data_IF_272718127195
#
_entry.id   IF_272718127195
#
_cell.length_a   1.000
_cell.length_b   1.000
_cell.length_c   1.000
_cell.angle_alpha   90.00
_cell.angle_beta   90.00
_cell.angle_gamma   90.00
#
_symmetry.space_group_name_H-M   'P 1'
#
loop_
_entity.id
_entity.type
_entity.pdbx_description
1 polymer ?
#
# COMPACT_ATOMS: atom_id res chain seq x y z
N UNK A 1 -9.52 30.67 -50.82
CA UNK A 1 -10.35 30.18 -52.14
C UNK A 1 -9.54 30.07 -52.86
N UNK A 2 -9.71 28.98 -53.86
CA UNK A 2 -9.09 28.26 -55.05
C UNK A 2 -10.37 27.92 -55.75
N UNK A 3 -10.25 28.25 -57.26
CA UNK A 3 -11.16 27.98 -57.98
C UNK A 3 -11.22 26.61 -58.41
N UNK A 4 -12.01 25.50 -58.45
CA UNK A 4 -11.85 23.98 -58.53
C UNK A 4 -12.73 24.11 -60.19
N UNK A 5 -11.52 23.91 -60.80
CA UNK A 5 -12.03 23.57 -62.51
C UNK A 5 -13.09 22.87 -62.70
N UNK A 6 -13.09 21.34 -61.51
CA UNK A 6 -13.45 20.49 -62.41
C UNK A 6 -15.23 20.36 -61.87
N UNK A 7 -15.22 20.75 -60.67
CA UNK A 7 -16.29 21.14 -60.10
C UNK A 7 -16.72 22.58 -59.91
N UNK A 8 -16.49 23.43 -61.07
CA UNK A 8 -16.69 24.38 -61.55
C UNK A 8 -17.51 25.58 -59.75
N UNK A 9 -16.44 25.26 -58.99
CA UNK A 9 -16.77 25.96 -57.98
C UNK A 9 -15.45 26.49 -57.38
N UNK A 10 -15.93 27.43 -56.52
CA UNK A 10 -14.67 28.04 -55.29
C UNK A 10 -14.52 27.24 -54.32
N UNK A 11 -13.39 26.05 -54.04
CA UNK A 11 -12.88 25.53 -52.85
C UNK A 11 -11.82 26.04 -51.69
N UNK A 12 -11.72 25.55 -50.34
CA UNK A 12 -10.82 26.02 -49.14
C UNK A 12 -9.54 25.69 -50.66
N UNK A 13 -8.25 26.19 -49.80
CA UNK A 13 -6.83 25.63 -50.08
C UNK A 13 -6.50 24.43 -49.57
N UNK A 14 -5.88 23.49 -50.01
CA UNK A 14 -5.41 22.18 -49.17
C UNK A 14 -5.29 22.27 -47.88
N UNK A 15 -4.74 23.40 -46.90
CA UNK A 15 -4.56 23.34 -45.81
C UNK A 15 -5.82 23.82 -44.65
N UNK A 16 -7.01 24.04 -45.43
CA UNK A 16 -7.84 24.63 -44.86
C UNK A 16 -9.36 23.96 -44.97
N UNK A 17 -9.94 24.19 -43.77
CA UNK A 17 -11.20 23.07 -43.89
C UNK A 17 -12.81 23.77 -44.75
N UNK A 18 -13.66 23.77 -44.94
CA UNK A 18 -15.03 24.60 -44.56
C UNK A 18 -15.77 24.42 -43.48
N UNK A 19 -15.79 25.46 -42.92
CA UNK A 19 -16.85 25.64 -41.39
C UNK A 19 -17.39 26.82 -41.45
N UNK A 20 -18.94 26.53 -41.55
CA UNK A 20 -19.84 27.16 -42.31
C UNK A 20 -19.74 28.33 -43.27
N UNK A 21 -19.12 27.64 -44.20
CA UNK A 21 -19.25 28.12 -45.59
C UNK A 21 -17.98 29.09 -45.58
N UNK A 22 -17.18 29.11 -44.76
CA UNK A 22 -15.50 30.13 -44.96
C UNK A 22 -14.66 28.79 -44.59
N UNK A 23 -13.62 29.27 -45.60
CA UNK A 23 -12.45 28.12 -44.81
C UNK A 23 -11.43 28.72 -44.02
N UNK A 24 -11.61 27.94 -42.52
CA UNK A 24 -10.99 28.41 -41.50
C UNK A 24 -9.80 27.10 -41.29
N UNK A 25 -9.08 27.26 -40.54
CA UNK A 25 -8.36 26.44 -39.79
C UNK A 25 -8.63 24.88 -39.01
N UNK A 26 -8.71 24.16 -39.30
CA UNK A 26 -9.29 22.97 -38.22
C UNK A 26 -8.45 23.21 -36.94
N UNK A 27 -9.47 22.37 -35.88
CA UNK A 27 -8.56 22.11 -34.70
C UNK A 27 -7.55 21.70 -34.62
N UNK A 28 -6.50 21.93 -33.66
CA UNK A 28 -4.74 21.52 -33.57
C UNK A 28 -4.12 22.54 -34.93
N UNK A 29 -4.76 23.48 -35.66
CA UNK A 29 -4.28 24.34 -36.57
C UNK A 29 -3.95 25.87 -36.44
N UNK A 30 -3.30 26.48 -36.98
CA UNK A 30 -3.44 28.13 -36.90
C UNK A 30 -2.48 28.48 -38.00
N UNK A 31 -3.23 29.41 -38.62
CA UNK A 31 -2.85 30.47 -39.31
C UNK A 31 -1.28 31.01 -39.59
N UNK A 32 -0.51 30.62 -40.13
CA UNK A 32 0.86 31.03 -40.56
C UNK A 32 1.10 31.28 -42.01
N UNK A 33 1.55 32.52 -42.46
CA UNK A 33 1.99 32.79 -43.67
C UNK A 33 0.92 32.41 -45.16
N UNK A 34 -0.13 32.24 -44.58
CA UNK A 34 -1.52 32.27 -45.38
C UNK A 34 -1.72 30.71 -45.44
N UNK A 35 -0.94 29.98 -44.99
CA UNK A 35 -1.91 28.24 -44.98
C UNK A 35 -1.89 27.85 -43.55
N UNK A 36 -2.89 26.89 -42.91
CA UNK A 36 -3.02 26.47 -42.09
C UNK A 36 -1.95 25.41 -41.02
N UNK A 37 -1.37 25.79 -40.31
CA UNK A 37 0.04 24.56 -39.63
C UNK A 37 -0.84 24.35 -38.49
N UNK A 38 0.04 22.95 -38.00
CA UNK A 38 -0.10 22.36 -36.55
C UNK A 38 0.39 23.32 -35.62
N UNK A 39 -0.11 23.37 -34.35
CA UNK A 39 0.14 24.29 -33.49
C UNK A 39 1.62 23.69 -32.72
N UNK A 40 2.35 24.53 -32.26
CA UNK A 40 3.70 24.19 -32.13
C UNK A 40 3.67 23.37 -30.60
N UNK A 41 4.54 23.15 -30.14
CA UNK A 41 4.41 22.25 -28.61
C UNK A 41 4.34 23.42 -27.72
N UNK A 42 3.47 22.84 -26.27
CA UNK A 42 2.64 23.90 -25.64
C UNK A 42 1.96 24.65 -26.14
N UNK A 43 1.34 24.73 -27.05
CA UNK A 43 -0.13 25.32 -27.52
C UNK A 43 -1.47 24.08 -28.05
N UNK A 44 -2.68 24.60 -28.12
CA UNK A 44 -3.66 23.90 -28.15
C UNK A 44 -4.51 25.11 -29.13
N UNK A 45 -5.51 24.12 -30.03
CA UNK A 45 -6.68 25.01 -30.14
C UNK A 45 -7.99 23.90 -30.61
N UNK A 46 -9.10 24.21 -30.08
CA UNK A 46 -10.16 23.28 -29.43
C UNK A 46 -11.25 23.14 -30.97
N UNK A 47 -11.09 25.07 -31.52
CA UNK A 47 -12.20 25.57 -32.59
C UNK A 47 -11.76 25.28 -34.12
N UNK A 48 -12.59 25.22 -34.82
CA UNK A 48 -11.97 25.63 -36.29
C UNK A 48 -12.35 26.98 -36.39
N UNK A 49 -11.06 27.59 -36.47
CA UNK A 49 -10.97 29.11 -36.49
C UNK A 49 -9.36 29.41 -37.36
N UNK A 50 -9.58 30.67 -38.17
CA UNK A 50 -7.73 31.34 -38.49
C UNK A 50 -7.08 31.46 -37.19
N UNK A 51 -7.91 31.61 -35.89
CA UNK A 51 -7.11 32.51 -34.96
C UNK A 51 -5.70 31.63 -34.60
N UNK A 52 -4.92 32.33 -33.35
CA UNK A 52 -3.56 31.78 -32.99
C UNK A 52 -4.44 30.61 -31.75
N UNK A 53 -2.94 29.72 -31.92
CA UNK A 53 -3.40 28.62 -30.97
C UNK A 53 -3.29 29.21 -29.14
N UNK A 54 -3.88 28.64 -27.83
CA UNK A 54 -3.50 29.04 -26.67
C UNK A 54 -2.64 28.53 -26.59
N UNK A 55 -1.89 29.45 -25.04
CA UNK A 55 -0.84 28.69 -25.04
C UNK A 55 -0.77 27.97 -23.62
N UNK A 56 -0.37 26.80 -23.14
CA UNK A 56 -0.46 25.77 -22.31
C UNK A 56 -0.35 26.48 -20.94
N UNK A 57 1.49 27.23 -21.18
CA UNK A 57 2.50 27.81 -20.25
C UNK A 57 0.96 29.02 -19.51
N UNK A 58 0.15 29.90 -19.70
CA UNK A 58 -0.56 31.34 -19.66
C UNK A 58 -2.09 30.68 -19.25
N UNK A 59 -2.33 29.56 -20.22
CA UNK A 59 -3.85 29.17 -19.97
C UNK A 59 -4.23 27.95 -19.39
N UNK A 60 -3.25 27.06 -19.06
CA UNK A 60 -3.23 25.88 -18.51
C UNK A 60 -2.75 25.28 -17.64
N UNK A 61 -1.39 25.03 -17.48
CA UNK A 61 -0.31 24.74 -16.57
C UNK A 61 0.81 25.58 -16.54
N UNK A 62 1.02 26.31 -15.77
CA UNK A 62 2.50 27.11 -15.42
C UNK A 62 3.44 26.09 -16.13
N UNK A 63 4.08 26.61 -16.75
CA UNK A 63 5.42 26.33 -17.42
C UNK A 63 5.26 25.10 -17.89
N UNK A 64 4.13 24.88 -18.69
CA UNK A 64 4.16 23.82 -20.00
C UNK A 64 4.48 24.47 -21.16
N UNK A 65 5.62 24.07 -21.63
CA UNK A 65 5.88 24.11 -22.91
C UNK A 65 6.09 23.48 -23.86
N UNK A 66 5.86 22.24 -23.69
CA UNK A 66 5.43 21.13 -24.20
C UNK A 66 4.07 20.02 -24.45
N UNK A 67 4.53 19.03 -25.71
CA UNK A 67 2.93 18.27 -25.75
C UNK A 67 3.14 16.73 -25.44
N UNK A 68 2.39 16.07 -25.16
CA UNK A 68 2.09 14.67 -24.98
C UNK A 68 2.61 14.13 -26.19
N UNK A 69 3.52 13.26 -26.69
CA UNK A 69 3.43 12.91 -27.27
C UNK A 69 2.32 11.82 -28.00
N UNK A 70 2.38 11.98 -29.32
CA UNK A 70 1.04 11.19 -29.91
C UNK A 70 -0.43 11.45 -29.50
N UNK A 71 -0.52 13.00 -28.47
CA UNK A 71 -1.74 13.50 -28.49
C UNK A 71 -1.89 14.32 -29.90
N UNK A 72 -2.94 15.32 -30.18
CA UNK A 72 -3.26 16.11 -31.19
C UNK A 72 -3.86 17.21 -30.11
N UNK A 73 -3.12 18.39 -30.79
CA UNK A 73 -3.39 20.03 -30.25
C UNK A 73 -4.58 20.50 -30.18
N UNK A 74 -5.62 19.47 -30.45
CA UNK A 74 -6.91 19.60 -30.48
C UNK A 74 -7.83 20.54 -28.68
N UNK A 75 -6.81 20.48 -27.92
CA UNK A 75 -7.48 20.55 -26.62
C UNK A 75 -6.08 20.90 -25.21
N UNK A 76 -6.79 21.21 -24.35
CA UNK A 76 -5.70 21.65 -23.38
C UNK A 76 -5.26 20.14 -22.71
N UNK A 77 -5.61 19.26 -23.22
CA UNK A 77 -5.25 18.01 -22.58
C UNK A 77 -3.87 17.51 -23.08
N UNK A 78 -3.34 17.79 -23.97
CA UNK A 78 -2.13 18.13 -25.23
C UNK A 78 -0.87 18.57 -24.31
N UNK A 79 -1.53 19.51 -23.20
CA UNK A 79 -0.14 20.40 -22.65
C UNK A 79 0.47 19.52 -21.68
N UNK A 80 1.54 19.26 -21.80
CA UNK A 80 2.70 18.61 -20.63
C UNK A 80 3.57 19.16 -20.09
N UNK A 81 4.11 19.06 -19.10
CA UNK A 81 5.59 19.48 -18.47
C UNK A 81 6.87 19.01 -19.83
N UNK A 82 7.77 19.56 -19.41
CA UNK A 82 8.61 18.87 -19.97
C UNK A 82 9.82 17.79 -19.36
N UNK A 83 10.52 17.47 -19.79
CA UNK A 83 11.99 16.97 -19.46
C UNK A 83 12.11 16.68 -17.77
N UNK A 84 12.71 15.99 -17.31
CA UNK A 84 12.82 16.79 -15.52
C UNK A 84 12.09 17.31 -15.00
N UNK A 85 10.76 17.97 -15.48
CA UNK A 85 9.38 18.54 -14.53
C UNK A 85 8.21 17.35 -14.31
N UNK A 86 7.44 17.50 -13.42
CA UNK A 86 6.39 16.99 -12.77
C UNK A 86 5.16 17.82 -12.69
N UNK A 87 4.14 17.43 -13.24
CA UNK A 87 2.72 18.67 -12.76
C UNK A 87 2.38 18.43 -11.34
N UNK A 88 2.63 19.89 -10.82
CA UNK A 88 1.95 19.56 -9.72
C UNK A 88 0.75 20.38 -9.33
N UNK A 89 -0.44 19.87 -9.20
CA UNK A 89 -1.42 20.29 -8.89
C UNK A 89 -2.02 21.15 -7.90
N UNK A 90 -1.71 20.87 -6.81
CA UNK A 90 -1.91 21.72 -5.77
C UNK A 90 -1.79 23.11 -5.32
N UNK A 91 -1.09 23.46 -6.37
CA UNK A 91 -0.76 25.28 -6.62
C UNK A 91 -1.65 25.50 -7.85
N UNK A 92 -2.48 25.81 -8.44
CA UNK A 92 -3.32 26.93 -9.47
C UNK A 92 -2.76 28.22 -8.87
N UNK A 93 -2.12 28.95 -10.25
CA UNK A 93 -2.50 30.06 -10.41
C UNK A 93 -3.73 30.78 -11.14
N UNK A 94 -4.42 31.77 -11.41
CA UNK A 94 -4.73 32.59 -11.98
C UNK A 94 -4.45 32.58 -13.45
N UNK A 95 -4.77 32.21 -14.31
CA UNK A 95 -4.59 31.90 -15.78
C UNK A 95 -4.49 29.95 -16.02
N UNK A 96 -4.22 29.37 -14.92
CA UNK A 96 -3.61 28.58 -14.97
C UNK A 96 -3.98 27.48 -13.96
N UNK A 97 -5.34 26.75 -13.97
CA UNK A 97 -6.28 26.02 -13.16
C UNK A 97 -5.71 24.77 -13.20
N UNK A 98 -4.63 23.96 -13.53
CA UNK A 98 -4.63 22.97 -13.79
C UNK A 98 -3.14 22.54 -12.88
N UNK A 99 -2.63 23.49 -12.33
CA UNK A 99 -1.57 23.83 -11.25
C UNK A 99 -0.18 24.39 -12.46
N UNK A 100 0.87 23.88 -11.47
CA UNK A 100 2.64 24.07 -11.93
C UNK A 100 3.47 22.77 -12.76
N UNK A 101 4.30 23.39 -13.58
CA UNK A 101 5.49 22.24 -13.62
C UNK A 101 6.36 22.62 -12.76
N UNK A 102 7.13 21.66 -12.13
CA UNK A 102 7.82 21.72 -10.89
C UNK A 102 8.95 20.91 -11.25
N UNK A 103 10.13 20.94 -11.09
CA UNK A 103 11.52 20.45 -10.92
C UNK A 103 11.73 18.99 -10.37
N UNK A 104 11.61 17.83 -10.85
CA UNK A 104 11.71 16.96 -10.18
C UNK A 104 12.98 17.26 -9.02
N UNK A 105 14.28 17.60 -9.10
CA UNK A 105 15.55 17.94 -8.68
C UNK A 105 15.15 18.43 -7.75
N UNK A 106 13.21 19.45 -7.08
CA UNK A 106 13.54 19.67 -5.93
C UNK A 106 12.86 19.42 -4.91
N UNK A 107 12.52 17.66 -5.21
CA UNK A 107 11.66 16.86 -4.66
C UNK A 107 12.69 16.17 -3.54
N UNK A 108 13.43 17.03 -2.83
CA UNK A 108 14.81 17.16 -1.76
C UNK A 108 15.85 16.05 -1.56
N UNK A 109 15.67 15.12 -2.67
CA UNK A 109 16.64 14.16 -2.88
C UNK A 109 16.52 13.94 -4.46
N UNK A 110 18.24 14.00 -5.17
CA UNK A 110 18.55 13.83 -5.86
C UNK A 110 18.18 12.42 -6.89
N UNK A 111 18.01 11.71 -5.75
CA UNK A 111 18.16 9.93 -6.07
C UNK A 111 16.74 9.28 -6.28
N UNK A 112 15.59 10.33 -5.61
CA UNK A 112 14.48 9.60 -5.23
C UNK A 112 13.79 8.79 -6.54
N UNK A 113 13.88 9.52 -7.44
CA UNK A 113 13.10 9.56 -8.76
C UNK A 113 13.03 9.49 -9.88
N UNK A 114 12.95 8.88 -11.06
CA UNK A 114 13.10 8.84 -12.83
C UNK A 114 12.57 9.54 -13.34
N UNK A 115 13.09 10.53 -13.52
CA UNK A 115 11.95 12.11 -14.23
C UNK A 115 13.13 12.37 -15.31
N UNK A 116 13.76 11.98 -16.18
CA UNK A 116 15.11 12.34 -17.04
C UNK A 116 14.17 12.40 -18.44
N UNK A 117 13.32 11.37 -18.36
CA UNK A 117 13.32 10.87 -20.00
C UNK A 117 11.80 11.43 -20.66
N UNK A 118 10.86 11.52 -19.36
CA UNK A 118 9.65 11.53 -19.86
C UNK A 118 9.31 12.56 -19.74
N UNK A 119 8.14 12.91 -20.92
CA UNK A 119 7.37 13.77 -20.83
C UNK A 119 5.80 14.05 -20.30
N UNK A 120 5.27 15.14 -19.78
CA UNK A 120 4.04 15.12 -19.35
C UNK A 120 3.88 14.11 -17.99
N UNK A 121 4.50 13.69 -16.93
CA UNK A 121 4.75 13.54 -15.61
C UNK A 121 3.80 14.34 -14.77
N UNK A 122 2.66 13.37 -13.75
CA UNK A 122 2.13 14.41 -12.71
C UNK A 122 2.66 13.99 -11.30
N UNK A 123 2.08 14.91 -10.91
CA UNK A 123 2.96 14.19 -9.54
C UNK A 123 2.36 12.96 -8.95
N UNK A 124 1.13 12.25 -9.61
CA UNK A 124 0.83 11.09 -9.79
C UNK A 124 1.46 10.10 -9.97
N UNK A 125 1.78 9.97 -11.12
CA UNK A 125 2.30 9.60 -12.16
C UNK A 125 3.79 9.38 -11.94
N UNK A 126 4.41 10.31 -10.54
CA UNK A 126 5.87 10.37 -10.72
C UNK A 126 6.49 9.11 -10.23
N UNK A 127 7.49 8.30 -10.70
CA UNK A 127 7.98 7.21 -11.34
C UNK A 127 8.83 6.87 -9.95
N UNK A 128 8.92 6.40 -8.79
CA UNK A 128 10.29 6.43 -7.56
C UNK A 128 11.17 5.12 -7.51
N UNK A 129 12.55 5.46 -7.66
CA UNK A 129 13.07 4.65 -7.40
C UNK A 129 12.97 3.64 -6.63
N UNK A 130 13.35 2.22 -6.41
CA UNK A 130 13.20 1.38 -5.51
C UNK A 130 13.57 1.91 -4.37
N UNK A 131 13.55 1.17 -2.89
CA UNK A 131 14.16 1.59 -2.03
C UNK A 131 13.41 3.03 -1.85
N UNK A 132 12.83 3.67 -2.27
CA UNK A 132 12.23 4.98 -1.55
C UNK A 132 10.84 4.78 -1.30
N UNK A 133 10.13 5.58 -1.07
CA UNK A 133 8.38 5.39 -0.35
C UNK A 133 7.74 6.73 0.00
N UNK A 134 6.61 7.09 -0.58
CA UNK A 134 6.02 8.28 -0.18
C UNK A 134 4.45 8.08 0.27
N UNK A 135 3.83 8.82 1.04
CA UNK A 135 2.69 8.17 1.76
C UNK A 135 1.22 8.34 0.82
N UNK A 136 1.28 8.96 -0.46
CA UNK A 136 0.56 9.04 -1.59
C UNK A 136 1.02 9.14 -2.21
N UNK A 137 0.02 9.07 -3.91
CA UNK A 137 0.55 9.52 -4.92
C UNK A 137 0.32 11.13 -5.16
N UNK A 138 -0.17 11.74 -4.15
CA UNK A 138 -0.30 13.06 -4.61
C UNK A 138 0.85 13.61 -3.53
N UNK A 139 1.93 12.61 -2.60
CA UNK A 139 2.89 13.59 -1.44
C UNK A 139 4.01 13.43 -2.62
N UNK A 140 4.53 15.35 -2.57
CA UNK A 140 6.14 15.44 -2.84
C UNK A 140 7.61 14.80 -1.91
N UNK A 141 7.21 14.86 -0.78
CA UNK A 141 7.68 13.96 0.17
C UNK A 141 7.75 12.68 0.38
N UNK A 142 9.01 12.60 -0.17
CA UNK A 142 9.30 10.95 -0.65
C UNK A 142 10.60 10.82 0.05
N UNK A 143 10.77 9.79 0.81
CA UNK A 143 11.77 9.60 2.16
C UNK A 143 12.78 7.84 1.49
N UNK A 144 13.93 7.92 1.47
CA UNK A 144 14.48 6.42 1.43
C UNK A 144 13.61 5.33 2.95
N UNK A 145 13.55 4.28 2.28
CA UNK A 145 13.26 3.36 3.24
C UNK A 145 14.20 2.75 3.99
N UNK A 146 14.12 2.00 4.73
CA UNK A 146 14.79 1.63 6.48
C UNK A 146 15.56 0.08 5.46
N UNK A 147 14.73 -0.61 4.68
CA UNK A 147 14.77 -1.91 3.86
C UNK A 147 14.43 -1.52 2.47
N UNK A 148 15.98 -1.51 1.60
CA UNK A 148 15.51 -1.03 0.25
C UNK A 148 14.46 -2.37 -0.54
N UNK A 149 14.47 -3.47 0.05
CA UNK A 149 14.12 -4.54 -0.86
C UNK A 149 12.34 -4.04 -0.23
N UNK A 150 11.86 -3.51 1.19
CA UNK A 150 10.65 -3.45 1.51
C UNK A 150 9.56 -2.50 0.63
N UNK A 151 10.32 -1.43 -0.19
CA UNK A 151 9.64 -0.28 -0.88
C UNK A 151 10.02 -0.92 -2.55
N UNK A 152 8.79 -1.25 -3.07
CA UNK A 152 9.01 -1.69 -4.42
C UNK A 152 7.98 -1.20 -5.04
N UNK A 153 7.85 -0.54 -6.00
CA UNK A 153 6.84 0.18 -6.87
C UNK A 153 6.79 -0.74 -7.73
N UNK A 154 5.58 -1.15 -7.85
CA UNK A 154 5.17 -2.15 -9.10
C UNK A 154 3.96 -1.24 -9.69
N UNK A 155 3.42 -0.40 -9.09
CA UNK A 155 2.58 0.55 -9.57
C UNK A 155 2.26 2.23 -8.68
N UNK A 156 2.13 3.43 -8.95
CA UNK A 156 1.87 4.15 -8.39
C UNK A 156 1.01 4.43 -7.07
N UNK A 157 0.19 3.15 -7.08
CA UNK A 157 -0.57 3.14 -5.60
C UNK A 157 0.14 2.24 -4.82
N UNK A 158 0.80 1.13 -5.17
CA UNK A 158 1.50 0.29 -4.61
C UNK A 158 2.86 0.54 -4.06
N UNK A 159 3.24 0.75 -2.77
CA UNK A 159 4.76 1.16 -2.76
C UNK A 159 5.17 -0.03 -1.95
N UNK A 160 4.65 -0.58 -1.25
CA UNK A 160 5.32 -1.51 -0.46
C UNK A 160 5.21 -3.40 -0.81
N UNK A 161 6.20 -3.67 -1.08
CA UNK A 161 6.48 -5.53 -1.35
C UNK A 161 5.50 -6.34 -0.62
N UNK A 162 4.94 -7.77 -1.12
CA UNK A 162 4.10 -8.42 -0.51
C UNK A 162 4.77 -9.01 0.72
N UNK A 163 3.77 -8.50 2.06
CA UNK A 163 3.71 -9.24 3.26
C UNK A 163 4.24 -7.94 4.16
N UNK A 164 4.66 -6.50 3.44
CA UNK A 164 4.71 -5.29 3.91
C UNK A 164 3.34 -4.05 3.62
N UNK A 165 3.34 -3.21 5.25
CA UNK A 165 2.19 -2.15 5.01
C UNK A 165 2.77 -1.00 5.57
N UNK A 166 1.94 0.02 5.57
CA UNK A 166 1.95 1.27 6.76
C UNK A 166 3.07 2.41 6.33
N UNK A 167 3.15 3.33 6.37
CA UNK A 167 4.70 3.92 6.98
C UNK A 167 5.97 3.52 6.43
N UNK A 168 6.18 3.79 5.24
CA UNK A 168 7.47 3.56 4.93
C UNK A 168 8.36 1.67 4.75
N UNK A 169 6.49 0.78 4.60
CA UNK A 169 6.58 -0.24 4.37
C UNK A 169 7.23 -0.93 5.28
N UNK A 170 6.80 -0.26 6.89
CA UNK A 170 7.36 -0.66 7.86
C UNK A 170 6.92 -1.85 8.99
N UNK A 171 5.65 -2.21 8.86
CA UNK A 171 4.35 -2.70 9.39
C UNK A 171 4.27 -3.92 8.21
N UNK A 172 4.15 -5.25 9.31
CA UNK A 172 4.22 -6.55 8.22
C UNK A 172 2.12 -6.63 8.32
N UNK A 173 1.91 -7.05 7.16
CA UNK A 173 0.56 -7.58 6.75
C UNK A 173 0.05 -8.37 7.74
N UNK A 174 -1.47 -8.83 7.61
CA UNK A 174 -1.38 -9.81 8.40
C UNK A 174 -1.10 -11.14 8.38
N UNK A 175 -0.99 -12.01 8.99
CA UNK A 175 -0.20 -13.63 8.40
C UNK A 175 1.17 -13.13 8.27
N UNK A 176 1.96 -12.03 8.40
CA UNK A 176 3.19 -11.49 8.16
C UNK A 176 3.75 -11.50 9.74
N UNK A 177 5.04 -11.87 9.91
CA UNK A 177 6.03 -11.46 10.99
C UNK A 177 7.38 -11.17 10.35
N UNK A 178 7.98 -10.42 11.46
CA UNK A 178 9.33 -9.70 11.08
C UNK A 178 10.38 -10.68 10.92
N UNK A 179 11.34 -11.39 10.29
CA UNK A 179 12.82 -11.86 10.80
C UNK A 179 13.74 -11.29 11.51
N UNK A 180 15.01 -11.36 11.97
CA UNK A 180 16.10 -11.01 12.64
C UNK A 180 16.70 -10.20 11.83
N UNK A 181 16.06 -9.82 10.23
CA UNK A 181 16.58 -8.46 9.35
C UNK A 181 15.24 -7.64 9.04
N UNK A 182 13.95 -7.92 10.15
CA UNK A 182 12.81 -7.08 9.91
C UNK A 182 12.44 -7.23 8.20
N UNK A 183 12.30 -8.25 7.76
CA UNK A 183 11.58 -8.52 6.43
C UNK A 183 10.83 -8.74 6.46
N UNK A 184 9.39 -8.87 6.36
CA UNK A 184 8.31 -9.27 6.47
C UNK A 184 8.38 -10.86 5.93
N UNK A 185 7.56 -12.17 6.52
CA UNK A 185 7.72 -13.00 6.15
C UNK A 185 6.34 -14.32 6.54
N UNK A 186 5.74 -14.68 5.79
CA UNK A 186 4.28 -15.34 6.33
C UNK A 186 4.78 -16.01 7.75
N UNK A 187 4.02 -16.30 8.08
CA UNK A 187 4.16 -17.02 9.31
C UNK A 187 3.75 -18.88 9.17
N UNK A 188 5.09 -19.36 9.34
CA UNK A 188 4.70 -20.80 9.21
C UNK A 188 3.90 -21.38 10.55
N UNK A 189 3.02 -21.64 10.38
CA UNK A 189 2.21 -22.57 11.26
C UNK A 189 2.99 -23.31 11.82
N UNK A 190 3.76 -23.34 12.36
CA UNK A 190 4.05 -24.31 13.43
C UNK A 190 3.39 -24.92 14.44
N UNK A 191 2.36 -25.71 13.36
CA UNK A 191 1.45 -26.36 14.29
C UNK A 191 1.93 -27.31 15.49
N UNK A 192 1.62 -26.84 16.55
CA UNK A 192 2.17 -27.23 18.09
C UNK A 192 1.23 -28.98 17.50
N UNK A 193 2.00 -30.32 17.15
CA UNK A 193 1.54 -31.08 16.68
C UNK A 193 0.69 -31.24 17.58
N UNK A 194 -0.44 -32.33 16.99
CA UNK A 194 -1.46 -33.17 18.08
C UNK A 194 -0.95 -34.41 18.80
N UNK A 195 0.49 -34.50 18.43
CA UNK A 195 1.02 -35.50 19.43
C UNK A 195 1.72 -34.82 20.60
N UNK A 196 1.68 -33.37 20.65
CA UNK A 196 2.14 -32.38 22.10
C UNK A 196 0.80 -32.59 22.89
N UNK A 197 -0.31 -32.36 22.27
CA UNK A 197 -1.58 -32.13 23.23
C UNK A 197 -1.60 -33.96 23.58
N UNK A 198 -1.45 -34.65 22.81
CA UNK A 198 -1.23 -36.10 23.43
C UNK A 198 -0.39 -36.19 24.13
N UNK A 199 0.84 -36.14 24.27
CA UNK A 199 1.82 -36.28 25.15
C UNK A 199 1.59 -35.47 26.41
N UNK A 200 0.79 -34.49 26.48
CA UNK A 200 0.52 -33.63 27.92
C UNK A 200 -0.78 -34.29 28.17
N UNK A 201 -1.88 -34.68 27.87
CA UNK A 201 -2.78 -35.57 28.50
C UNK A 201 -2.39 -36.52 28.92
N UNK A 202 -1.74 -38.04 28.62
CA UNK A 202 -1.03 -38.83 28.43
C UNK A 202 -0.54 -38.76 30.23
N UNK A 203 0.19 -37.58 30.05
CA UNK A 203 1.27 -37.31 31.64
C UNK A 203 -0.15 -36.58 32.64
N UNK A 204 -0.97 -36.41 32.36
CA UNK A 204 -2.08 -35.68 33.55
C UNK A 204 -2.46 -37.04 33.87
N UNK A 205 -3.09 -37.70 32.62
CA UNK A 205 -3.95 -38.83 33.20
C UNK A 205 -3.04 -39.90 34.02
N UNK A 206 -1.62 -40.05 33.77
CA UNK A 206 -0.52 -40.93 34.49
C UNK A 206 -0.34 -40.25 36.03
N UNK A 207 -0.19 -38.91 36.16
CA UNK A 207 0.17 -38.45 37.30
C UNK A 207 -1.28 -38.48 38.23
N UNK A 208 -2.69 -38.27 37.50
CA UNK A 208 -3.85 -38.62 38.47
C UNK A 208 -4.08 -39.95 38.55
N UNK A 209 -3.70 -40.82 37.79
CA UNK A 209 -3.62 -42.42 38.43
C UNK A 209 -3.03 -42.78 39.15
N UNK A 210 -1.59 -42.19 39.44
CA UNK A 210 -0.41 -42.60 40.49
C UNK A 210 -1.45 -42.14 41.70
N UNK A 211 -1.50 -40.69 41.51
CA UNK A 211 -2.34 -40.50 43.03
C UNK A 211 -3.64 -40.87 43.26
N UNK A 212 -4.64 -40.99 42.63
CA UNK A 212 -5.79 -41.80 42.94
C UNK A 212 -5.16 -43.22 43.25
N UNK A 213 -4.30 -44.02 43.15
CA UNK A 213 -3.84 -45.06 43.45
C UNK A 213 -3.39 -45.19 44.97
N UNK A 214 -2.16 -43.85 45.10
CA UNK A 214 -1.82 -43.40 46.33
C UNK A 214 -2.79 -43.53 47.20
N UNK A 215 -4.09 -42.82 47.34
CA UNK A 215 -4.94 -42.06 48.28
C UNK A 215 -5.98 -43.71 48.11
N UNK A 216 -6.58 -44.03 47.39
CA UNK A 216 -7.20 -45.40 47.79
C UNK A 216 -6.29 -46.74 47.62
N UNK A 217 -5.28 -47.10 47.21
CA UNK A 217 -4.33 -47.99 47.50
C UNK A 217 -3.74 -48.15 48.52
N UNK A 218 -4.54 -47.92 49.92
CA UNK A 218 -4.04 -47.70 51.81
C UNK A 218 -5.00 -48.16 52.39
N UNK A 219 -6.21 -49.03 51.77
CA UNK A 219 -6.68 -50.15 52.40
C UNK A 219 -6.89 -51.46 52.08
N UNK A 220 -5.84 -52.29 52.94
CA UNK A 220 -5.89 -53.50 53.24
C UNK A 220 -5.24 -53.51 54.52
N UNK A 221 -6.01 -53.10 55.79
CA UNK A 221 -6.03 -53.40 57.33
C UNK A 221 -7.28 -54.07 57.75
N UNK A 222 -6.69 -55.34 58.39
CA UNK A 222 -7.82 -56.26 58.72
C UNK A 222 -8.75 -55.88 60.06
N UNK A 223 -9.72 -55.68 59.71
CA UNK A 223 -10.49 -55.82 60.76
C UNK A 223 -10.03 -56.64 61.65
N UNK A 224 -9.91 -56.48 62.81
CA UNK A 224 -9.86 -57.47 64.18
C UNK A 224 -8.96 -56.51 65.39
N UNK A 225 -9.25 -55.87 66.04
CA UNK A 225 -9.28 -55.21 67.42
C UNK A 225 -7.97 -53.66 68.02
N UNK A 226 -8.75 -53.17 66.68
CA UNK A 226 -8.08 -51.73 67.11
C UNK A 226 -9.00 -50.84 67.65
N UNK A 227 -9.77 -50.74 68.19
CA UNK A 227 -10.62 -49.49 68.83
C UNK A 227 -10.54 -48.66 69.88
N UNK A 228 -8.86 -48.55 70.25
CA UNK A 228 -8.28 -48.00 71.22
C UNK A 228 -7.52 -46.46 70.93
N UNK A 229 -6.74 -47.26 69.56
CA UNK A 229 -5.67 -46.65 68.96
C UNK A 229 -5.75 -45.53 68.10
N UNK A 230 -7.28 -45.21 67.77
CA UNK A 230 -7.55 -44.20 66.60
C UNK A 230 -7.51 -42.60 66.98
N UNK A 231 -7.94 -42.78 68.49
CA UNK A 231 -7.85 -41.05 69.18
C UNK A 231 -6.71 -40.38 68.84
N UNK A 232 -5.65 -41.07 68.32
CA UNK A 232 -4.07 -39.87 68.37
C UNK A 232 -3.92 -39.49 67.08
N UNK A 233 -4.23 -40.22 66.27
CA UNK A 233 -3.84 -39.92 64.91
C UNK A 233 -5.10 -38.99 63.97
N UNK A 234 -5.79 -38.63 64.98
CA UNK A 234 -7.23 -36.90 64.46
C UNK A 234 -6.90 -35.68 64.49
N UNK A 235 -5.45 -35.08 65.11
CA UNK A 235 -4.76 -34.00 65.34
C UNK A 235 -3.75 -33.66 63.93
N UNK A 236 -3.78 -34.49 62.65
CA UNK A 236 -2.58 -34.18 62.05
C UNK A 236 -3.36 -33.90 60.50
N UNK A 237 -4.03 -34.17 60.37
CA UNK A 237 -4.86 -34.05 58.69
C UNK A 237 -5.64 -32.83 58.36
N UNK A 238 -5.80 -31.84 59.50
CA UNK A 238 -6.29 -30.54 59.43
C UNK A 238 -4.66 -29.70 58.51
N UNK A 239 -3.65 -30.03 59.28
CA UNK A 239 -2.32 -29.21 58.61
C UNK A 239 -2.48 -29.79 56.79
N UNK A 240 -2.01 -31.03 57.22
CA UNK A 240 -1.73 -31.75 55.42
C UNK A 240 -2.57 -30.79 54.44
N UNK A 241 -3.71 -31.17 54.87
CA UNK A 241 -4.76 -30.63 53.69
C UNK A 241 -4.97 -29.00 53.05
N UNK A 242 -4.82 -28.27 54.19
CA UNK A 242 -4.58 -27.00 54.03
C UNK A 242 -3.07 -27.35 53.19
N UNK A 243 -2.04 -27.63 53.29
CA UNK A 243 -1.01 -27.77 52.48
C UNK A 243 -1.19 -28.07 51.03
N UNK A 244 -1.75 -28.88 51.17
CA UNK A 244 -2.33 -29.55 49.70
C UNK A 244 -3.44 -28.74 48.74
N UNK A 245 -3.88 -27.89 49.81
CA UNK A 245 -5.05 -27.33 49.02
C UNK A 245 -4.57 -25.60 48.29
N UNK A 246 -3.13 -25.13 49.01
CA UNK A 246 -2.86 -24.19 48.57
C UNK A 246 -1.75 -24.81 47.59
N UNK A 247 -1.38 -25.87 47.26
CA UNK A 247 -0.48 -26.35 46.43
C UNK A 247 -1.32 -26.81 45.22
N UNK A 248 -2.67 -27.21 45.24
CA UNK A 248 -3.63 -27.47 44.25
C UNK A 248 -3.93 -26.04 43.92
N UNK A 249 -4.14 -25.37 44.00
CA UNK A 249 -4.81 -23.63 43.87
C UNK A 249 -3.46 -22.81 42.54
N UNK A 250 -2.29 -23.50 43.30
CA UNK A 250 -1.15 -22.79 42.50
C UNK A 250 -1.25 -23.62 41.35
N UNK A 251 -1.28 -24.79 41.29
CA UNK A 251 -1.17 -25.46 39.67
C UNK A 251 -2.50 -25.08 39.01
N UNK A 252 -3.88 -25.15 39.55
CA UNK A 252 -4.94 -24.74 38.78
C UNK A 252 -5.18 -23.09 38.27
N UNK A 253 -3.86 -22.28 38.98
CA UNK A 253 -4.10 -21.08 38.19
C UNK A 253 -3.05 -21.14 37.18
N UNK A 254 -1.79 -21.84 37.53
CA UNK A 254 -1.27 -22.15 36.17
C UNK A 254 -1.79 -22.97 35.02
N UNK A 255 -2.94 -23.58 35.34
CA UNK A 255 -3.36 -24.29 34.09
C UNK A 255 -4.39 -23.39 33.73
N UNK A 256 -5.08 -22.47 34.49
CA UNK A 256 -5.89 -21.61 33.92
C UNK A 256 -5.27 -20.29 33.03
N UNK A 257 -3.73 -19.95 33.17
CA UNK A 257 -3.04 -19.11 32.09
C UNK A 257 -2.49 -20.11 31.36
N UNK A 258 -2.73 -21.16 31.12
CA UNK A 258 -1.83 -22.11 29.85
C UNK A 258 -3.08 -22.50 28.93
N UNK A 259 -4.18 -22.82 29.80
CA UNK A 259 -5.28 -22.32 29.22
C UNK A 259 -5.95 -21.81 28.40
N UNK A 260 -5.69 -20.28 28.78
CA UNK A 260 -6.11 -18.71 27.95
C UNK A 260 -5.32 -18.62 26.68
N UNK A 261 -3.90 -19.43 26.85
CA UNK A 261 -2.94 -18.93 25.89
C UNK A 261 -3.51 -19.25 24.52
N UNK A 262 -3.95 -20.10 23.95
CA UNK A 262 -5.08 -20.50 22.98
C UNK A 262 -5.56 -19.65 21.96
N UNK A 263 -6.23 -18.64 23.24
CA UNK A 263 -7.22 -17.76 22.66
C UNK A 263 -6.14 -16.29 22.39
N UNK A 264 -4.80 -16.29 21.99
CA UNK A 264 -4.23 -15.17 21.80
C UNK A 264 -3.39 -15.50 20.58
N UNK A 265 -3.61 -16.73 20.07
CA UNK A 265 -2.95 -17.36 18.57
C UNK A 265 -4.21 -17.38 17.49
N UNK A 266 -5.11 -17.62 17.78
CA UNK A 266 -6.04 -17.76 16.80
C UNK A 266 -6.79 -16.08 16.64
N UNK A 267 -6.23 -15.69 15.68
CA UNK A 267 -7.55 -14.41 15.30
C UNK A 267 -8.33 -15.04 14.03
N UNK A 268 -9.63 -15.41 15.08
CA UNK A 268 -11.05 -15.73 14.29
C UNK A 268 -11.18 -14.22 13.38
N UNK A 269 -11.04 -13.96 11.81
CA UNK A 269 -11.85 -13.44 11.09
C UNK A 269 -11.16 -13.77 9.69
#
# INVERSE_FOLDING_TARGET
MEYDVAIKTCVCQESFITDDGICTCAAGKTLVNGKCKECEDGRFKADNSTDSCNVCDTDVIHGALETINGTDKTSAASCACGKGKFQDPRNPQPGTPQGKCEDCMNLNLPEGVKCDDTIGLTLATLPLKDGYWRSSSQSDKIVKCEIDTSCVHASPDDSCTIGHTGPICSVCTEGYNKNAVDICKPCSSAGVSIGFYALLTVLTLTTLYFVLRKIFGKEKLTIANVSNEIQKATADDKHWSKRLKTKAKILTSFYQIISKLPSTLSPTS
#
